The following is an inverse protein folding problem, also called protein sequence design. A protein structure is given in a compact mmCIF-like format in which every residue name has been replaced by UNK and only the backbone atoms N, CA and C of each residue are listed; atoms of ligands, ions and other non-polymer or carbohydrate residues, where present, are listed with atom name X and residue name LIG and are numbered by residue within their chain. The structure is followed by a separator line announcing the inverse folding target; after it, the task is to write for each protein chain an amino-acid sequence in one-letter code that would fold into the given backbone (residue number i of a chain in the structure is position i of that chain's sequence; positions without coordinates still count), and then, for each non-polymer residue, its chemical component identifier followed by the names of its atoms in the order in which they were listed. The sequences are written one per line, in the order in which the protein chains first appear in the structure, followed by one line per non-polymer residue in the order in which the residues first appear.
data_IF_393912065356
#
_entry.id   IF_393912065356
#
_cell.length_a   1.000
_cell.length_b   1.000
_cell.length_c   1.000
_cell.angle_alpha   90.00
_cell.angle_beta   90.00
_cell.angle_gamma   90.00
#
_symmetry.space_group_name_H-M   'P 1'
#
loop_
_entity.id
_entity.type
_entity.pdbx_description
1 polymer ?
#
# COMPACT_ATOMS: atom_id res chain seq x y z
N UNK A 1 -9.12 -27.89 -8.09
CA UNK A 1 -7.66 -27.44 -9.55
C UNK A 1 -8.40 -25.90 -9.84
N UNK A 2 -9.43 -25.63 -10.25
CA UNK A 2 -10.05 -24.46 -10.84
C UNK A 2 -9.78 -23.08 -10.06
N UNK A 3 -9.79 -23.15 -8.70
CA UNK A 3 -9.64 -21.93 -7.86
C UNK A 3 -7.94 -21.64 -7.85
N UNK A 4 -7.41 -22.63 -7.59
CA UNK A 4 -5.63 -22.41 -7.43
C UNK A 4 -5.04 -21.77 -8.87
N UNK A 5 -6.20 -22.40 -10.12
CA UNK A 5 -5.52 -21.40 -11.42
C UNK A 5 -6.09 -20.22 -11.10
N UNK A 6 -7.08 -19.80 -10.82
CA UNK A 6 -7.91 -18.18 -10.72
C UNK A 6 -7.27 -18.15 -9.70
N UNK A 7 -5.97 -17.93 -8.76
CA UNK A 7 -5.77 -17.70 -7.78
C UNK A 7 -4.19 -17.32 -8.55
N UNK A 8 -3.62 -18.29 -9.19
CA UNK A 8 -2.21 -17.93 -9.67
C UNK A 8 -2.46 -17.25 -10.98
N UNK A 9 -3.82 -17.06 -11.95
CA UNK A 9 -3.69 -16.23 -13.06
C UNK A 9 -3.70 -14.65 -12.50
N UNK A 10 -4.38 -14.32 -11.48
CA UNK A 10 -4.89 -13.04 -10.71
C UNK A 10 -3.71 -12.53 -9.91
N UNK A 11 -2.84 -13.60 -9.47
CA UNK A 11 -1.41 -13.12 -8.87
C UNK A 11 -0.60 -12.23 -10.23
N UNK A 12 -0.67 -13.56 -11.10
CA UNK A 12 0.36 -12.58 -12.56
C UNK A 12 0.07 -11.88 -12.98
N UNK A 13 -1.75 -11.48 -12.86
CA UNK A 13 -2.14 -10.61 -13.82
C UNK A 13 -1.57 -9.45 -12.87
N UNK A 14 -1.76 -9.10 -11.47
CA UNK A 14 -1.21 -8.11 -10.75
C UNK A 14 -0.03 -7.55 -11.18
N UNK A 15 0.80 -8.57 -10.86
CA UNK A 15 2.22 -8.59 -11.34
C UNK A 15 3.02 -8.05 -12.40
N UNK A 16 2.27 -8.68 -13.38
CA UNK A 16 2.46 -7.95 -14.98
C UNK A 16 1.49 -6.87 -14.89
N UNK A 17 0.59 -6.54 -14.60
CA UNK A 17 0.20 -4.95 -14.71
C UNK A 17 1.08 -4.00 -13.90
N UNK A 18 1.78 -4.02 -12.55
CA UNK A 18 2.38 -3.41 -12.00
C UNK A 18 4.17 -3.89 -12.29
N UNK A 19 4.20 -4.57 -12.68
CA UNK A 19 5.54 -4.71 -13.62
C UNK A 19 6.24 -3.49 -13.71
N UNK A 20 5.65 -1.99 -14.69
CA UNK A 20 6.49 -1.12 -15.41
C UNK A 20 6.56 0.44 -13.98
N UNK A 21 5.82 0.17 -13.13
CA UNK A 21 6.00 1.12 -12.19
C UNK A 21 7.18 0.59 -11.06
N UNK A 22 7.52 -0.78 -11.33
CA UNK A 22 8.94 -0.92 -10.16
C UNK A 22 9.65 -0.75 -10.56
N UNK A 23 10.71 -0.66 -11.71
CA UNK A 23 11.78 0.78 -11.82
C UNK A 23 11.70 2.10 -12.35
N UNK A 24 10.19 2.42 -12.25
CA UNK A 24 9.89 3.92 -11.97
C UNK A 24 10.46 4.85 -10.57
N UNK A 25 10.38 6.11 -10.74
CA UNK A 25 10.45 7.13 -9.54
C UNK A 25 9.33 7.29 -9.33
N UNK A 26 9.37 8.52 -8.55
CA UNK A 26 8.05 9.62 -7.79
C UNK A 26 7.43 10.30 -8.97
N UNK A 27 6.23 10.29 -8.81
CA UNK A 27 5.87 10.99 -9.81
C UNK A 27 4.50 11.82 -9.24
N UNK A 28 4.21 12.71 -9.33
CA UNK A 28 3.19 13.91 -8.94
C UNK A 28 3.47 14.30 -7.88
N UNK A 29 2.48 13.79 -6.57
CA UNK A 29 2.25 14.15 -5.44
C UNK A 29 2.88 13.22 -4.89
N UNK A 30 3.03 11.98 -5.07
CA UNK A 30 3.83 10.95 -4.30
C UNK A 30 5.15 11.28 -3.61
N UNK A 31 6.22 12.63 -3.61
CA UNK A 31 7.47 12.95 -3.02
C UNK A 31 6.60 13.95 -1.71
N UNK A 32 5.28 14.05 -1.99
CA UNK A 32 4.54 14.74 -0.93
C UNK A 32 4.29 14.25 0.13
N UNK A 33 3.64 12.84 -0.07
CA UNK A 33 3.40 11.65 0.62
C UNK A 33 4.65 10.94 1.83
N UNK A 34 6.11 10.95 1.11
CA UNK A 34 6.74 10.68 1.24
C UNK A 34 7.25 11.44 3.45
N UNK A 35 8.08 10.80 4.17
CA UNK A 35 8.36 10.90 5.12
C UNK A 35 9.69 11.89 5.39
N UNK A 36 8.82 13.79 5.36
CA UNK A 36 9.88 14.71 5.73
C UNK A 36 10.75 14.61 6.81
N UNK A 37 11.82 15.00 6.35
CA UNK A 37 13.14 15.01 7.33
C UNK A 37 12.62 14.94 8.71
N UNK A 38 11.92 16.08 9.16
CA UNK A 38 11.27 16.69 9.69
C UNK A 38 10.50 15.69 10.75
N UNK A 39 9.76 14.75 9.86
CA UNK A 39 9.00 13.59 10.61
C UNK A 39 9.39 12.07 10.92
N UNK A 40 10.85 12.17 10.65
CA UNK A 40 11.07 10.78 10.59
C UNK A 40 11.93 10.24 12.21
N UNK A 41 11.46 11.31 12.88
CA UNK A 41 11.62 10.82 14.48
C UNK A 41 9.94 10.20 14.99
N UNK A 42 10.39 9.51 16.33
CA UNK A 42 9.41 9.26 17.12
C UNK A 42 8.85 10.71 17.64
N UNK A 43 9.19 11.37 17.82
CA UNK A 43 8.27 13.25 18.11
C UNK A 43 7.58 13.18 16.59
N UNK A 44 8.39 13.02 15.78
CA UNK A 44 8.01 13.64 14.33
C UNK A 44 6.40 12.91 14.23
N UNK A 45 6.62 11.24 14.49
CA UNK A 45 5.19 10.49 14.60
C UNK A 45 4.48 11.38 15.41
N UNK A 46 4.42 11.55 16.13
CA UNK A 46 3.49 11.86 17.39
C UNK A 46 3.24 13.15 16.82
N UNK A 47 3.80 14.12 15.88
CA UNK A 47 3.09 15.65 15.02
C UNK A 47 2.50 14.72 14.11
N UNK A 48 2.63 13.73 13.01
CA UNK A 48 1.66 13.19 12.09
C UNK A 48 0.39 12.80 12.92
N UNK A 49 -0.27 12.83 13.62
CA UNK A 49 -1.29 12.48 14.62
C UNK A 49 -2.04 13.50 15.40
N UNK A 50 -1.04 14.44 15.65
CA UNK A 50 -1.47 15.55 16.79
C UNK A 50 -1.68 17.17 16.42
N UNK A 51 -1.21 17.30 15.13
CA UNK A 51 -0.38 18.41 14.33
C UNK A 51 -1.18 18.47 12.56
N UNK A 52 -2.55 19.07 12.69
CA UNK A 52 -3.27 19.14 11.04
C UNK A 52 -2.23 20.44 10.16
N UNK A 53 -1.95 19.77 9.35
CA UNK A 53 -0.99 20.21 8.57
C UNK A 53 0.74 20.47 8.84
N UNK A 54 0.65 18.67 9.52
CA UNK A 54 2.43 18.79 9.14
C UNK A 54 2.88 17.68 8.70
N UNK A 55 1.51 17.23 7.46
CA UNK A 55 1.50 16.57 6.20
C UNK A 55 0.62 17.15 5.42
N UNK A 56 0.95 16.80 3.75
CA UNK A 56 -0.01 17.50 2.59
C UNK A 56 -1.59 17.21 3.20
N UNK A 57 -2.18 15.97 3.49
CA UNK A 57 -3.54 15.94 3.63
C UNK A 57 -3.26 15.04 4.92
N UNK A 58 -4.21 15.80 5.95
CA UNK A 58 -4.30 15.38 7.76
C UNK A 58 -5.00 13.68 7.27
N UNK A 59 -4.15 12.53 7.30
CA UNK A 59 -4.06 11.67 7.17
C UNK A 59 -3.18 10.42 7.87
N UNK A 60 -3.41 11.22 8.91
CA UNK A 60 -2.24 10.26 10.47
C UNK A 60 -2.25 8.61 10.35
N UNK A 61 -2.53 7.61 9.35
CA UNK A 61 -2.80 6.50 9.81
C UNK A 61 -1.51 5.86 8.38
N UNK A 62 -2.46 6.64 6.83
CA UNK A 62 -1.22 6.81 6.06
C UNK A 62 0.08 7.33 6.14
N UNK A 63 0.14 8.23 6.92
CA UNK A 63 1.53 8.90 7.17
C UNK A 63 2.34 8.28 8.12
N UNK A 64 1.74 7.63 8.85
CA UNK A 64 2.07 6.28 9.91
C UNK A 64 2.66 5.22 9.11
N UNK A 65 1.80 4.84 7.86
CA UNK A 65 2.63 3.69 6.72
C UNK A 65 3.67 4.12 5.82
N UNK A 66 3.83 5.32 5.53
CA UNK A 66 4.78 6.25 4.99
C UNK A 66 6.31 6.22 5.75
N UNK A 67 6.05 6.73 7.34
CA UNK A 67 6.96 6.29 7.90
C UNK A 67 7.38 5.40 8.44
N UNK A 68 6.41 4.18 8.68
CA UNK A 68 7.42 2.61 8.69
C UNK A 68 8.06 2.34 7.68
N UNK A 69 7.38 2.79 6.53
CA UNK A 69 8.17 2.26 5.25
C UNK A 69 9.53 3.28 5.03
N UNK A 70 9.79 4.23 5.40
CA UNK A 70 10.76 5.27 5.29
C UNK A 70 11.79 4.31 6.34
N UNK A 71 11.61 3.81 7.23
CA UNK A 71 12.12 2.91 8.34
C UNK A 71 12.67 1.76 8.15
N UNK A 72 12.16 1.09 7.31
CA UNK A 72 12.78 -0.18 6.53
C UNK A 72 13.36 -0.12 4.90
N UNK A 73 12.70 1.02 4.18
CA UNK A 73 13.30 1.19 3.00
C UNK A 73 14.31 2.81 2.38
N UNK A 74 14.22 3.46 3.88
CA UNK A 74 15.05 4.71 3.65
C UNK A 74 14.33 5.74 2.31
N UNK A 75 15.36 6.13 1.54
CA UNK A 75 14.81 6.90 0.76
C UNK A 75 14.92 5.68 -1.08
N UNK A 76 15.00 4.51 -0.45
CA UNK A 76 14.71 3.53 -2.24
C UNK A 76 13.28 3.54 -2.36
N UNK A 77 13.16 3.99 -3.54
CA UNK A 77 11.72 4.46 -3.86
C UNK A 77 11.46 2.72 -4.33
N UNK A 78 11.95 1.56 -4.50
CA UNK A 78 11.42 0.44 -5.03
C UNK A 78 10.43 -0.20 -3.50
N UNK A 79 11.36 0.05 -2.51
CA UNK A 79 10.36 -0.24 -1.47
C UNK A 79 8.69 -0.07 -1.23
N UNK A 80 8.64 1.19 -1.73
CA UNK A 80 7.49 1.73 -1.82
C UNK A 80 6.74 1.38 -2.90
N UNK A 81 7.19 1.01 -3.50
CA UNK A 81 6.59 0.45 -5.17
C UNK A 81 5.68 -1.38 -4.62
N UNK A 82 7.12 -1.90 -4.20
CA UNK A 82 7.16 -3.37 -3.92
C UNK A 82 5.48 -3.10 -2.39
N UNK A 83 5.64 -2.33 -1.74
CA UNK A 83 4.78 -1.91 -0.61
C UNK A 83 3.30 -1.41 -1.09
N UNK A 84 3.20 -1.21 -2.22
CA UNK A 84 2.11 -0.98 -2.92
C UNK A 84 1.54 -1.75 -4.03
N UNK A 85 2.40 -2.83 -4.81
CA UNK A 85 2.36 -4.26 -5.08
C UNK A 85 1.45 -5.03 -4.31
N UNK A 86 2.10 -5.50 -3.11
CA UNK A 86 1.94 -6.15 -1.94
C UNK A 86 0.03 -5.48 -1.97
N UNK A 87 -0.21 -4.32 -1.27
CA UNK A 87 -1.62 -4.04 -1.03
C UNK A 87 -2.28 -4.12 -2.31
N UNK A 88 -2.04 -4.09 -3.40
CA UNK A 88 -3.07 -4.89 -4.54
C UNK A 88 -3.07 -5.96 -5.04
N UNK A 89 -2.56 -6.94 -4.35
CA UNK A 89 -2.01 -8.58 -4.15
C UNK A 89 -3.79 -8.52 -3.23
N UNK A 90 -3.19 -7.94 -2.10
CA UNK A 90 -3.87 -7.74 -1.18
C UNK A 90 -5.92 -7.74 -1.33
N UNK A 91 -5.77 -6.60 -1.51
CA UNK A 91 -6.71 -6.15 -2.15
C UNK A 91 -8.07 -7.08 -3.04
N UNK A 92 -6.83 -7.43 -4.53
CA UNK A 92 -7.57 -8.14 -5.09
C UNK A 92 -7.90 -9.61 -4.72
N UNK A 93 -7.42 -9.98 -3.82
CA UNK A 93 -7.65 -11.28 -2.78
C UNK A 93 -8.62 -11.31 -2.04
N UNK A 94 -8.62 -9.88 -1.42
CA UNK A 94 -9.69 -9.90 -0.27
C UNK A 94 -10.97 -9.77 -1.32
N UNK A 95 -10.95 -9.15 -2.51
CA UNK A 95 -12.27 -8.90 -3.37
C UNK A 95 -12.87 -10.46 -3.91
N UNK A 96 -11.93 -10.98 -4.61
CA UNK A 96 -11.90 -12.26 -4.88
C UNK A 96 -13.25 -13.23 -3.53
N UNK A 97 -12.41 -13.50 -2.48
CA UNK A 97 -13.14 -14.25 -1.16
C UNK A 97 -14.61 -13.17 -0.85
N UNK A 98 -14.61 -12.44 -0.70
CA UNK A 98 -15.88 -11.22 -1.18
C UNK A 98 -16.64 -11.74 -1.86
N UNK A 99 -16.68 -11.58 -2.59
CA UNK A 99 -16.99 -11.94 -4.25
C UNK A 99 -17.61 -14.00 -3.69
N UNK A 100 -16.91 -14.81 -3.11
CA UNK A 100 -17.06 -16.13 -3.26
C UNK A 100 -18.17 -15.80 -2.01
N UNK A 101 -18.61 -15.25 -0.34
CA UNK A 101 -19.17 -15.06 0.55
C UNK A 101 -20.23 -14.56 -0.21
N UNK A 102 -20.40 -13.79 -0.84
CA UNK A 102 -21.75 -13.08 -1.39
C UNK A 102 -22.56 -14.20 -2.25
N UNK A 103 -21.83 -14.91 -2.98
CA UNK A 103 -22.68 -16.20 -3.35
C UNK A 103 -22.84 -17.14 -3.12
N UNK A 104 -22.67 -17.32 -1.44
CA UNK A 104 -22.91 -18.33 -0.36
C UNK A 104 -24.46 -18.43 0.12
N UNK A 105 -25.38 -19.15 -0.02
CA UNK A 105 -26.63 -19.02 0.67
C UNK A 105 -26.35 -18.86 2.27
N UNK A 106 -27.13 -17.94 2.93
CA UNK A 106 -26.98 -18.00 4.35
C UNK A 106 -27.23 -19.24 4.75
N UNK A 107 -26.64 -19.39 5.51
CA UNK A 107 -26.81 -20.86 6.48
C UNK A 107 -28.01 -20.63 7.28
N UNK A 108 -28.86 -22.00 7.68
CA UNK A 108 -30.30 -22.02 7.87
C UNK A 108 -30.26 -21.56 9.63
#
# INVERSE_FOLDING_TARGET
MVRYLCLVLGVAAVVVAYWPALPGGLLWDDGAHLTAPELRSWSGLGLIWTEPGATQQYSPLLHSAFWIEHRLWGGAVLGYHLANLAQHLLAAARAARLREAIRRPPEP
#
